data_IF_422061124030
#
_entry.id   IF_422061124030
#
_cell.length_a   1.000
_cell.length_b   1.000
_cell.length_c   1.000
_cell.angle_alpha   90.00
_cell.angle_beta   90.00
_cell.angle_gamma   90.00
#
_symmetry.space_group_name_H-M   'P 1'
#
loop_
_entity.id
_entity.type
_entity.pdbx_description
1 polymer ?
#
# COMPACT_ATOMS: atom_id res chain seq x y z
N UNK A 1 22.61 5.04 -4.66
CA UNK A 1 21.37 5.96 -5.75
C UNK A 1 20.80 5.54 -6.79
N UNK A 2 20.15 4.57 -7.47
CA UNK A 2 19.36 4.48 -8.81
C UNK A 2 18.81 5.83 -8.83
N UNK A 3 18.57 6.31 -9.97
CA UNK A 3 17.67 7.17 -10.60
C UNK A 3 16.97 7.09 -12.22
N UNK A 4 16.40 7.17 -12.83
CA UNK A 4 16.07 7.29 -14.09
C UNK A 4 14.58 7.89 -14.78
N UNK A 5 14.33 8.26 -15.52
CA UNK A 5 13.67 8.75 -16.10
C UNK A 5 12.92 7.87 -17.59
N UNK A 6 11.79 7.52 -17.78
CA UNK A 6 11.01 6.36 -18.31
C UNK A 6 9.94 7.50 -19.71
N UNK A 7 10.01 7.60 -21.18
CA UNK A 7 9.41 8.25 -22.11
C UNK A 7 9.00 6.92 -22.53
N UNK A 8 7.95 7.21 -23.51
CA UNK A 8 7.63 6.21 -24.53
C UNK A 8 6.76 5.18 -24.23
N UNK A 9 6.18 5.24 -22.95
CA UNK A 9 5.59 4.11 -22.64
C UNK A 9 4.26 4.06 -22.84
N UNK A 10 3.49 3.11 -23.53
CA UNK A 10 2.48 3.06 -23.95
C UNK A 10 1.43 3.83 -23.06
N UNK A 11 0.68 4.44 -23.76
CA UNK A 11 -0.05 6.02 -23.14
C UNK A 11 -0.74 5.60 -21.91
N UNK A 12 -0.27 5.66 -20.57
CA UNK A 12 -0.40 5.69 -19.62
C UNK A 12 -0.90 7.48 -19.44
N UNK A 13 -2.28 7.87 -19.55
CA UNK A 13 -2.51 9.02 -19.02
C UNK A 13 -1.84 8.97 -17.42
N UNK A 14 -1.28 10.44 -17.66
CA UNK A 14 -0.84 11.23 -16.50
C UNK A 14 -1.40 11.50 -15.28
N UNK A 15 -1.39 10.44 -14.19
CA UNK A 15 -2.19 10.72 -13.45
C UNK A 15 -1.65 11.80 -12.03
N UNK A 16 -2.28 12.62 -11.43
CA UNK A 16 -1.29 13.43 -10.38
C UNK A 16 -1.08 12.30 -9.29
N UNK A 17 0.21 12.26 -9.19
CA UNK A 17 0.45 11.75 -7.80
C UNK A 17 0.17 12.48 -6.84
N UNK A 18 0.41 12.08 -5.48
CA UNK A 18 -0.22 12.41 -3.61
C UNK A 18 0.50 11.76 -2.97
N UNK A 19 2.08 11.77 -2.65
CA UNK A 19 2.53 10.34 -1.51
C UNK A 19 2.48 11.01 -0.13
N UNK A 20 1.40 12.11 0.42
CA UNK A 20 1.61 12.99 1.26
C UNK A 20 0.62 11.81 2.71
N UNK A 21 -0.10 11.33 2.03
CA UNK A 21 -0.57 9.97 3.47
C UNK A 21 0.90 9.47 3.53
N UNK A 22 2.09 9.27 2.90
CA UNK A 22 3.00 8.09 3.26
C UNK A 22 3.54 8.73 4.15
N UNK A 23 3.88 10.18 4.20
CA UNK A 23 5.16 11.01 4.98
C UNK A 23 4.24 11.55 6.35
N UNK A 24 2.56 11.57 6.16
CA UNK A 24 1.78 11.44 7.67
C UNK A 24 1.63 10.14 8.35
N UNK A 25 2.29 8.90 8.17
CA UNK A 25 2.15 7.94 8.70
C UNK A 25 2.71 8.33 9.80
N UNK A 26 2.55 7.03 11.09
CA UNK A 26 3.56 7.43 12.59
C UNK A 26 4.53 7.19 12.22
N UNK A 27 5.76 8.17 13.16
CA UNK A 27 7.08 7.57 12.48
C UNK A 27 7.97 6.61 13.17
N UNK A 28 7.01 5.63 13.75
CA UNK A 28 7.82 4.20 14.49
C UNK A 28 7.04 3.58 13.14
N UNK A 29 6.70 4.02 11.94
CA UNK A 29 6.63 2.81 10.69
C UNK A 29 7.99 2.53 10.71
N UNK A 30 7.52 0.74 10.07
CA UNK A 30 9.19 0.01 9.68
C UNK A 30 8.87 0.01 7.81
N UNK A 31 7.77 -0.29 7.62
CA UNK A 31 7.50 -0.17 6.40
C UNK A 31 6.18 -0.16 5.68
N UNK A 32 6.11 0.32 4.45
CA UNK A 32 5.09 1.22 3.82
C UNK A 32 5.26 1.13 2.47
N UNK A 33 4.00 1.06 1.80
CA UNK A 33 3.89 1.50 0.59
C UNK A 33 2.79 2.23 -0.11
N UNK A 34 2.79 3.02 -0.95
CA UNK A 34 1.89 4.30 -1.37
C UNK A 34 1.81 4.33 -2.55
N UNK A 35 0.11 4.18 -3.35
CA UNK A 35 0.19 4.44 -4.54
C UNK A 35 -0.94 5.51 -4.51
N UNK A 36 -0.73 6.44 -5.72
CA UNK A 36 -2.14 7.29 -6.37
C UNK A 36 -1.96 7.10 -7.47
N UNK A 37 -3.74 7.64 -7.21
CA UNK A 37 -4.26 7.58 -8.90
C UNK A 37 -4.44 5.45 -9.24
N UNK A 38 -4.99 4.62 -7.91
CA UNK A 38 -5.51 3.47 -7.83
C UNK A 38 -6.42 3.31 -8.94
N UNK A 39 -7.34 3.77 -8.62
CA UNK A 39 -8.60 3.97 -9.24
C UNK A 39 -8.86 4.05 -10.23
N UNK A 40 -7.66 5.25 -11.46
CA UNK A 40 -7.79 5.64 -12.72
C UNK A 40 -6.57 4.77 -13.04
N UNK A 41 -5.94 4.32 -12.60
CA UNK A 41 -5.12 3.14 -13.24
C UNK A 41 -5.76 1.67 -13.44
N UNK A 42 -6.99 1.53 -12.46
CA UNK A 42 -7.82 1.01 -12.46
C UNK A 42 -8.69 0.27 -14.09
N UNK A 43 -8.94 1.81 -14.78
CA UNK A 43 -9.92 1.81 -15.52
C UNK A 43 -8.85 1.31 -16.94
N UNK A 44 -8.02 1.41 -16.71
CA UNK A 44 -6.83 1.07 -17.84
C UNK A 44 -6.36 -0.74 -17.99
N UNK A 45 -5.88 -1.04 -16.55
CA UNK A 45 -5.79 -2.51 -16.15
C UNK A 45 -7.08 -3.61 -15.84
N UNK A 46 -8.34 -3.10 -15.81
CA UNK A 46 -9.40 -3.65 -15.26
C UNK A 46 -9.88 -4.77 -16.98
N UNK A 47 -9.73 -4.15 -18.18
CA UNK A 47 -10.14 -5.38 -19.52
C UNK A 47 -8.96 -6.19 -19.69
N UNK A 48 -7.49 -6.23 -18.89
CA UNK A 48 -6.31 -7.33 -19.21
C UNK A 48 -6.91 -8.01 -17.87
N UNK A 49 -6.89 -8.08 -16.68
CA UNK A 49 -7.38 -8.27 -15.57
C UNK A 49 -8.41 -8.91 -15.86
N UNK A 50 -9.74 -8.32 -16.38
CA UNK A 50 -11.12 -9.20 -16.31
C UNK A 50 -10.60 -10.84 -17.33
N UNK A 51 -9.85 -10.43 -18.58
CA UNK A 51 -9.80 -11.73 -19.23
C UNK A 51 -8.13 -12.67 -18.89
N UNK A 52 -7.76 -12.23 -17.41
CA UNK A 52 -6.62 -13.12 -16.85
C UNK A 52 -8.09 -14.45 -15.62
N UNK A 53 -8.99 -12.97 -15.63
CA UNK A 53 -9.79 -13.78 -13.83
C UNK A 53 -10.16 -14.83 -15.27
N UNK A 54 -11.20 -14.33 -16.21
CA UNK A 54 -11.57 -15.51 -16.99
C UNK A 54 -11.08 -16.89 -17.36
N UNK A 55 -10.15 -16.50 -17.56
CA UNK A 55 -9.31 -17.75 -18.42
C UNK A 55 -8.83 -18.58 -17.10
N UNK A 56 -9.31 -18.14 -15.90
CA UNK A 56 -8.63 -18.96 -14.35
C UNK A 56 -9.78 -19.41 -14.45
N UNK A 57 -10.77 -18.64 -14.32
CA UNK A 57 -12.56 -19.65 -14.20
C UNK A 57 -12.50 -20.58 -14.86
N UNK A 58 -12.41 -20.26 -16.29
CA UNK A 58 -12.69 -21.44 -17.62
C UNK A 58 -11.64 -22.84 -16.98
N UNK A 59 -10.34 -22.06 -16.55
CA UNK A 59 -9.77 -23.87 -15.90
C UNK A 59 -9.89 -24.72 -14.81
N UNK A 60 -11.00 -23.93 -14.02
CA UNK A 60 -11.10 -23.66 -13.02
C UNK A 60 -12.68 -25.00 -13.50
N UNK A 61 -13.00 -24.83 -14.39
CA UNK A 61 -14.73 -25.17 -14.58
C UNK A 61 -15.52 -24.14 -14.72
N UNK A 62 -15.65 -23.18 -13.82
CA UNK A 62 -16.33 -22.33 -13.05
C UNK A 62 -16.56 -21.36 -14.31
N UNK A 63 -17.41 -20.81 -14.67
CA UNK A 63 -18.35 -20.08 -15.18
C UNK A 63 -18.65 -19.01 -14.70
N UNK A 64 -17.94 -17.74 -15.27
CA UNK A 64 -18.22 -16.14 -14.62
C UNK A 64 -17.84 -16.23 -13.08
N UNK A 65 -16.77 -16.01 -12.77
CA UNK A 65 -16.01 -15.99 -11.42
C UNK A 65 -16.35 -14.46 -11.15
N UNK A 66 -16.50 -13.39 -11.80
CA UNK A 66 -16.69 -11.98 -11.64
C UNK A 66 -18.17 -12.07 -11.34
N UNK A 67 -19.11 -12.64 -11.56
CA UNK A 67 -20.39 -12.10 -11.09
C UNK A 67 -20.43 -13.40 -10.05
N UNK A 68 -20.13 -14.40 -9.88
CA UNK A 68 -20.30 -14.88 -8.30
C UNK A 68 -19.89 -14.05 -7.34
N UNK A 69 -18.22 -13.42 -7.54
CA UNK A 69 -18.10 -12.38 -6.46
C UNK A 69 -18.95 -11.15 -6.05
N UNK A 70 -19.40 -10.93 -7.35
CA UNK A 70 -20.12 -9.44 -7.26
C UNK A 70 -22.03 -9.56 -6.57
N UNK A 71 -22.39 -10.73 -6.79
CA UNK A 71 -23.31 -11.76 -5.86
C UNK A 71 -23.50 -12.54 -4.47
N UNK A 72 -21.90 -12.16 -3.99
CA UNK A 72 -21.57 -12.80 -2.89
C UNK A 72 -21.38 -11.85 -1.83
N UNK A 73 -20.93 -10.31 -2.70
CA UNK A 73 -20.57 -8.86 -1.58
C UNK A 73 -21.38 -8.18 -2.17
N UNK A 74 -22.52 -8.47 -2.68
CA UNK A 74 -23.34 -7.48 -3.31
C UNK A 74 -22.35 -5.92 -3.77
N UNK A 75 -21.31 -6.62 -4.61
CA UNK A 75 -20.54 -5.52 -5.17
C UNK A 75 -20.68 -5.41 -7.17
N UNK A 76 -19.96 -4.38 -7.31
CA UNK A 76 -20.55 -4.05 -9.18
C UNK A 76 -18.47 -3.75 -9.25
N UNK A 77 -18.29 -4.95 -9.95
CA UNK A 77 -16.52 -4.40 -10.60
C UNK A 77 -16.84 -3.90 -12.13
N UNK A 78 -15.61 -2.87 -12.15
CA UNK A 78 -14.47 -2.32 -11.00
C UNK A 78 -14.84 -1.33 -9.91
N UNK A 79 -16.23 -1.06 -10.23
CA UNK A 79 -16.74 0.40 -9.76
C UNK A 79 -16.19 0.39 -7.93
N UNK A 80 -16.82 -0.81 -7.73
CA UNK A 80 -16.52 -0.83 -5.70
C UNK A 80 -14.61 -0.88 -5.95
N UNK A 81 -14.18 -1.81 -6.53
CA UNK A 81 -12.75 -1.97 -6.66
C UNK A 81 -12.18 -0.62 -6.54
N UNK A 82 -12.44 0.16 -7.25
CA UNK A 82 -11.91 1.64 -7.56
C UNK A 82 -12.31 2.25 -6.29
N UNK A 83 -13.19 2.27 -5.55
CA UNK A 83 -13.94 2.45 -4.82
C UNK A 83 -12.89 2.04 -3.06
N UNK A 84 -12.26 0.54 -3.23
CA UNK A 84 -11.88 0.29 -2.16
C UNK A 84 -10.16 0.87 -2.37
N UNK A 85 -9.59 1.01 -3.39
CA UNK A 85 -8.09 1.24 -4.11
C UNK A 85 -8.17 2.91 -3.41
N UNK A 86 -9.19 3.46 -3.98
CA UNK A 86 -9.47 5.50 -3.58
C UNK A 86 -8.55 5.72 -4.74
N UNK A 87 -8.55 7.24 -4.50
CA UNK A 87 -7.53 8.12 -5.35
C UNK A 87 -6.19 7.74 -4.42
N UNK A 88 -6.01 7.54 -4.13
CA UNK A 88 -5.15 6.76 -3.16
C UNK A 88 -5.16 5.41 -2.12
N UNK A 89 -4.10 4.52 -2.01
CA UNK A 89 -3.91 3.60 -1.00
C UNK A 89 -2.24 3.77 -0.53
N UNK A 90 -2.95 3.39 1.28
CA UNK A 90 -1.30 3.49 1.96
C UNK A 90 -1.33 1.78 2.82
N UNK A 91 -0.62 1.48 2.82
CA UNK A 91 -0.12 0.10 3.37
C UNK A 91 1.05 0.53 4.56
N UNK A 92 0.68 0.02 5.54
CA UNK A 92 1.93 0.50 6.63
C UNK A 92 1.96 -0.48 7.62
N UNK A 93 3.12 -0.51 8.42
CA UNK A 93 2.97 -1.59 8.82
C UNK A 93 4.48 -0.85 10.39
N UNK A 94 3.79 -1.00 11.41
CA UNK A 94 4.69 -0.08 12.53
C UNK A 94 5.75 -1.17 12.94
N UNK A 95 7.21 -0.54 13.62
CA UNK A 95 8.12 -1.54 14.70
C UNK A 95 7.06 -2.44 15.55
N UNK A 96 7.33 -3.75 15.12
CA UNK A 96 6.70 -5.08 16.54
C UNK A 96 7.58 -6.11 17.03
N UNK A 97 7.19 -6.70 17.88
CA UNK A 97 7.88 -7.71 18.15
C UNK A 97 7.65 -8.78 17.60
N UNK A 98 7.83 -9.62 15.94
CA UNK A 98 6.86 -10.64 15.58
C UNK A 98 7.27 -11.71 16.38
N UNK A 99 7.98 -12.06 17.74
CA UNK A 99 7.70 -12.70 18.46
C UNK A 99 6.49 -13.46 19.41
N UNK A 100 6.01 -12.10 19.52
CA UNK A 100 5.13 -11.67 20.16
C UNK A 100 3.40 -12.63 19.63
N UNK A 101 3.31 -12.91 18.30
CA UNK A 101 2.57 -14.16 17.71
C UNK A 101 1.74 -12.72 17.17
N UNK A 102 1.18 -11.74 17.77
CA UNK A 102 0.53 -10.77 17.46
C UNK A 102 1.26 -10.00 15.96
N UNK A 103 0.54 -9.91 15.22
CA UNK A 103 0.95 -8.88 13.42
C UNK A 103 0.23 -7.70 13.71
N UNK A 104 0.53 -6.59 13.91
CA UNK A 104 0.18 -5.61 13.88
C UNK A 104 0.95 -4.68 11.86
N UNK A 105 -0.72 -4.45 11.45
CA UNK A 105 -0.35 -3.99 9.58
C UNK A 105 -2.01 -3.24 9.82
N UNK A 106 -1.36 -2.25 8.56
CA UNK A 106 -3.23 -1.48 8.37
C UNK A 106 -2.89 -0.23 7.04
N UNK A 107 -4.18 0.11 6.63
CA UNK A 107 -3.86 0.88 5.54
C UNK A 107 -4.95 1.66 5.32
N UNK A 108 -4.76 2.91 5.21
CA UNK A 108 -5.31 4.33 4.71
C UNK A 108 -5.79 4.27 3.38
N UNK A 109 -6.98 4.57 2.92
CA UNK A 109 -7.35 4.88 1.42
C UNK A 109 -8.40 6.23 1.46
N UNK A 110 -7.87 7.02 0.62
CA UNK A 110 -8.53 8.30 0.21
C UNK A 110 -9.64 7.73 -0.84
N UNK A 111 -10.58 7.33 -0.48
CA UNK A 111 -12.15 7.13 -1.19
C UNK A 111 -12.16 8.38 -2.14
N UNK A 112 -13.03 7.80 -3.07
CA UNK A 112 -14.19 8.79 -3.66
C UNK A 112 -15.55 8.46 -3.05
N UNK A 113 -15.58 7.43 -2.28
CA UNK A 113 -16.89 7.04 -1.50
C UNK A 113 -16.90 6.06 -0.67
N UNK A 114 -16.18 6.92 0.59
CA UNK A 114 -15.41 6.08 1.83
C UNK A 114 -16.58 5.33 2.49
N UNK A 115 -17.84 5.63 2.57
CA UNK A 115 -18.90 5.26 3.20
C UNK A 115 -19.09 3.67 2.57
N UNK A 116 -19.09 3.58 1.25
CA UNK A 116 -19.47 2.24 0.55
C UNK A 116 -17.97 1.43 0.47
N UNK A 117 -16.77 2.14 0.62
CA UNK A 117 -15.81 1.48 0.84
C UNK A 117 -15.67 0.61 2.05
N UNK A 118 -16.43 1.37 3.40
CA UNK A 118 -16.52 0.78 5.01
C UNK A 118 -17.82 -0.12 4.62
N UNK A 119 -18.77 -0.28 3.91
CA UNK A 119 -19.73 -0.96 3.81
C UNK A 119 -19.65 -2.67 3.04
N UNK A 120 -18.16 -2.42 2.25
CA UNK A 120 -17.59 -3.56 1.28
C UNK A 120 -16.78 -3.93 2.36
N UNK A 121 -15.90 -3.32 2.92
CA UNK A 121 -15.04 -3.90 4.01
C UNK A 121 -15.70 -4.70 4.90
N UNK A 122 -16.86 -4.08 5.99
CA UNK A 122 -17.75 -4.75 6.52
C UNK A 122 -17.95 -6.18 5.91
N UNK A 123 -18.40 -6.38 5.30
CA UNK A 123 -18.62 -7.33 4.17
C UNK A 123 -17.61 -8.28 4.39
N UNK A 124 -16.25 -8.07 3.84
CA UNK A 124 -15.15 -8.87 3.79
C UNK A 124 -14.78 -9.21 5.22
N UNK A 125 -14.72 -8.19 5.98
CA UNK A 125 -14.64 -8.85 7.39
C UNK A 125 -15.71 -10.24 7.76
N UNK A 126 -17.06 -9.66 7.68
CA UNK A 126 -17.78 -10.71 8.29
C UNK A 126 -17.78 -12.32 7.50
N UNK A 127 -17.44 -12.42 6.10
CA UNK A 127 -17.24 -12.92 5.44
C UNK A 127 -15.83 -14.79 6.00
N UNK A 128 -15.02 -13.77 5.98
CA UNK A 128 -13.52 -13.85 6.44
C UNK A 128 -13.53 -14.46 7.46
N UNK A 129 -13.85 -14.49 8.50
CA UNK A 129 -13.51 -15.05 9.94
C UNK A 129 -14.91 -15.47 10.39
N UNK A 130 -15.83 -15.43 10.39
CA UNK A 130 -17.41 -15.54 11.26
C UNK A 130 -17.26 -14.73 12.31
N UNK A 131 -16.13 -14.23 12.52
CA UNK A 131 -15.68 -13.36 14.24
C UNK A 131 -15.16 -11.78 13.65
N UNK A 132 -15.79 -10.86 14.23
CA UNK A 132 -15.57 -9.38 13.85
C UNK A 132 -14.36 -8.90 14.20
N UNK A 133 -13.63 -9.64 14.79
CA UNK A 133 -12.41 -9.13 15.48
C UNK A 133 -11.38 -9.46 14.77
N UNK A 134 -11.16 -9.44 13.66
CA UNK A 134 -9.54 -9.70 12.47
C UNK A 134 -9.65 -8.64 12.20
N UNK A 135 -10.05 -7.14 11.87
CA UNK A 135 -9.54 -6.23 11.87
C UNK A 135 -10.28 -5.33 12.38
N UNK A 136 -9.97 -4.44 12.59
CA UNK A 136 -10.63 -2.84 13.24
C UNK A 136 -10.63 -1.89 11.61
N UNK A 137 -12.03 -0.93 11.49
CA UNK A 137 -12.16 -0.10 10.19
C UNK A 137 -12.52 1.31 10.68
N UNK A 138 -12.36 2.41 10.35
CA UNK A 138 -12.73 3.48 10.57
C UNK A 138 -12.80 4.33 9.38
N UNK A 139 -14.05 5.20 9.92
CA UNK A 139 -14.14 6.22 8.65
C UNK A 139 -13.87 8.01 8.98
N UNK A 140 -13.27 8.95 8.52
CA UNK A 140 -12.94 10.01 8.51
C UNK A 140 -12.88 11.02 7.48
N UNK A 141 -14.18 11.94 7.07
CA UNK A 141 -14.29 12.29 6.06
C UNK A 141 -14.11 11.31 4.74
N UNK A 142 -12.83 11.78 3.69
CA UNK A 142 -13.01 10.66 2.88
C UNK A 142 -11.75 9.57 3.21
N UNK A 143 -11.52 9.24 3.97
CA UNK A 143 -10.57 8.46 4.50
C UNK A 143 -11.33 7.47 5.02
N UNK A 144 -10.83 5.77 4.64
CA UNK A 144 -10.80 4.78 4.98
C UNK A 144 -9.46 3.96 5.83
N UNK A 145 -9.75 3.97 7.18
CA UNK A 145 -8.78 3.07 7.89
C UNK A 145 -9.19 1.71 8.09
N UNK A 146 -8.16 0.83 8.10
CA UNK A 146 -7.92 -0.50 8.35
C UNK A 146 -6.90 -0.64 8.98
N UNK A 147 -7.42 -1.80 9.95
CA UNK A 147 -5.44 -2.05 10.77
C UNK A 147 -6.21 -3.62 11.44
N UNK A 148 -4.93 -4.48 11.68
CA UNK A 148 -5.46 -5.73 12.42
C UNK A 148 -5.75 -5.45 13.89
N UNK A 149 -5.43 -4.42 14.50
CA UNK A 149 -5.71 -3.82 16.25
C UNK A 149 -6.58 -2.10 15.61
N UNK A 150 -7.34 -1.83 16.98
CA UNK A 150 -7.85 -1.15 17.22
C UNK A 150 -7.37 0.30 17.60
N UNK A 151 -5.77 0.10 18.12
CA UNK A 151 -5.09 0.90 18.54
C UNK A 151 -4.19 1.48 16.72
N UNK A 152 -3.92 0.84 16.34
CA UNK A 152 -2.77 0.70 15.07
C UNK A 152 -4.09 1.77 14.20
N UNK A 153 -5.46 1.27 14.45
CA UNK A 153 -6.21 2.16 13.18
C UNK A 153 -6.59 3.36 13.36
N UNK A 154 -6.08 3.93 15.22
CA UNK A 154 -6.25 5.22 15.77
C UNK A 154 -4.83 5.97 15.45
N UNK A 155 -3.98 5.17 15.11
CA UNK A 155 -2.49 6.00 15.24
C UNK A 155 -2.56 6.34 13.68
N UNK A 156 -2.85 5.47 12.66
CA UNK A 156 -3.23 5.84 11.27
C UNK A 156 -3.89 6.65 11.08
N UNK A 157 -5.00 7.09 11.76
CA UNK A 157 -6.36 7.80 12.24
C UNK A 157 -5.24 9.42 12.26
N UNK A 158 -5.00 9.09 13.42
CA UNK A 158 -4.03 10.29 14.02
C UNK A 158 -2.90 11.15 13.19
N UNK A 159 -2.36 10.18 12.35
CA UNK A 159 -1.44 10.57 11.29
C UNK A 159 -0.23 10.71 12.13
N UNK A 160 0.77 11.06 11.44
CA UNK A 160 2.12 11.27 12.22
C UNK A 160 3.63 11.89 11.50
N UNK A 161 4.35 11.95 11.19
CA UNK A 161 5.30 13.03 11.43
C UNK A 161 7.01 11.77 10.36
N UNK A 162 6.29 10.85 10.32
CA UNK A 162 7.12 9.86 9.60
C UNK A 162 8.24 10.67 8.27
N UNK A 163 7.63 11.56 7.32
CA UNK A 163 7.96 12.54 6.61
C UNK A 163 9.20 13.67 7.27
N UNK A 164 9.34 13.62 8.35
CA UNK A 164 10.12 14.70 8.99
C UNK A 164 11.83 13.60 9.39
N UNK A 165 11.21 11.80 9.86
CA UNK A 165 12.55 11.31 9.73
C UNK A 165 13.61 11.27 9.14
N UNK A 166 14.69 11.83 9.54
CA UNK A 166 15.66 11.58 8.34
C UNK A 166 16.28 10.32 7.54
N UNK A 167 15.71 8.67 7.99
CA UNK A 167 15.52 7.47 7.40
C UNK A 167 14.49 8.02 6.32
N UNK A 168 13.58 8.70 6.64
CA UNK A 168 12.63 8.88 5.23
C UNK A 168 13.26 9.87 4.94
N UNK A 169 13.41 11.01 4.63
CA UNK A 169 14.29 11.86 4.14
C UNK A 169 15.03 11.53 2.83
N UNK A 170 16.07 11.05 3.64
CA UNK A 170 17.34 10.70 2.90
C UNK A 170 16.80 9.31 1.65
N UNK A 171 15.95 8.34 2.33
CA UNK A 171 15.65 7.29 1.75
C UNK A 171 15.22 7.68 0.55
N UNK A 172 14.03 8.26 0.99
CA UNK A 172 12.74 8.74 -0.03
C UNK A 172 11.99 10.20 -0.60
N UNK A 173 12.85 11.33 0.13
CA UNK A 173 12.70 12.48 -0.29
C UNK A 173 11.21 12.89 0.01
N UNK A 174 11.21 14.00 -1.31
CA UNK A 174 10.08 14.70 -1.43
C UNK A 174 9.29 13.74 -1.90
N UNK A 175 7.75 13.69 -1.90
CA UNK A 175 6.89 12.66 -1.85
C UNK A 175 5.48 13.52 -2.39
N UNK A 176 5.54 14.44 -2.61
CA UNK A 176 4.10 16.06 -2.73
C UNK A 176 3.93 15.25 -4.26
N UNK A 177 4.33 15.04 -5.06
CA UNK A 177 3.69 14.32 -6.42
C UNK A 177 4.20 13.19 -7.17
N UNK A 178 4.15 12.33 -5.43
CA UNK A 178 4.74 10.90 -5.87
C UNK A 178 3.51 9.86 -6.91
N UNK A 179 3.74 9.01 -7.88
CA UNK A 179 2.48 8.52 -7.71
C UNK A 179 2.81 6.79 -7.02
N UNK A 180 3.77 6.65 -6.95
CA UNK A 180 4.15 5.39 -5.56
C UNK A 180 5.07 5.94 -4.96
N UNK A 181 5.17 5.44 -4.10
CA UNK A 181 6.36 5.47 -2.74
C UNK A 181 6.48 4.10 -1.72
N UNK A 182 7.80 3.95 -1.74
CA UNK A 182 7.91 2.50 -0.65
C UNK A 182 9.21 2.89 0.15
N UNK A 183 8.83 2.98 1.86
CA UNK A 183 9.89 2.95 2.56
C UNK A 183 10.24 1.79 3.18
N UNK A 184 10.97 1.63 3.61
CA UNK A 184 11.55 0.50 4.31
C UNK A 184 12.94 0.85 5.33
N UNK A 185 12.58 0.65 6.95
CA UNK A 185 13.51 0.97 7.68
C UNK A 185 13.96 -0.23 8.12
N UNK A 186 15.44 -0.30 8.07
CA UNK A 186 16.19 -1.55 7.71
C UNK A 186 16.64 -2.11 9.78
N UNK A 187 16.59 -0.88 10.49
CA UNK A 187 17.27 -1.10 11.84
C UNK A 187 15.89 -1.45 12.38
N UNK A 188 14.72 -0.83 12.23
CA UNK A 188 13.68 -2.02 12.94
C UNK A 188 13.33 -2.68 12.58
N UNK A 189 13.51 -3.48 11.19
CA UNK A 189 13.57 -5.18 10.63
C UNK A 189 14.58 -5.98 10.89
N UNK A 190 15.97 -5.39 11.14
CA UNK A 190 17.15 -6.26 12.21
C UNK A 190 16.86 -7.19 13.05
N UNK A 191 15.78 -7.26 13.36
CA UNK A 191 14.90 -8.02 14.98
C UNK A 191 14.65 -9.01 14.01
N UNK A 192 13.94 -8.94 12.80
CA UNK A 192 13.53 -10.10 12.02
C UNK A 192 14.71 -11.09 11.27
N UNK A 193 15.50 -10.29 11.15
CA UNK A 193 16.56 -11.45 10.02
C UNK A 193 17.94 -11.10 10.20
N UNK A 194 18.59 -10.64 11.30
CA UNK A 194 19.93 -10.84 12.09
C UNK A 194 20.01 -11.88 12.95
N UNK A 195 19.20 -12.29 13.31
CA UNK A 195 19.15 -13.76 14.10
C UNK A 195 20.12 -15.40 13.27
N UNK A 196 19.58 -14.64 11.96
CA UNK A 196 19.41 -15.82 11.18
C UNK A 196 20.81 -16.04 10.33
N UNK A 197 21.20 -14.19 10.21
CA UNK A 197 22.43 -14.09 9.15
C UNK A 197 24.11 -14.24 10.49
N UNK A 198 25.18 -14.52 9.55
CA UNK A 198 26.20 -14.83 9.98
C UNK A 198 27.42 -14.31 9.67
N UNK A 199 28.57 -13.77 10.18
CA UNK A 199 29.78 -13.35 9.69
C UNK A 199 29.50 -12.14 8.83
N UNK A 200 30.02 -11.94 7.61
CA UNK A 200 30.25 -10.63 6.80
C UNK A 200 28.80 -10.58 6.39
N UNK A 201 28.06 -11.27 6.20
CA UNK A 201 26.65 -10.36 5.65
C UNK A 201 25.93 -10.10 6.73
N UNK A 202 26.30 -10.24 7.97
CA UNK A 202 25.90 -9.35 9.09
C UNK A 202 26.07 -8.18 9.05
N UNK A 203 27.31 -8.19 9.10
CA UNK A 203 28.29 -6.88 9.24
C UNK A 203 27.10 -6.14 8.17
N UNK A 204 27.51 -6.56 6.88
CA UNK A 204 26.84 -6.08 6.20
C UNK A 204 25.28 -5.53 5.90
N UNK A 205 24.46 -5.83 6.11
CA UNK A 205 23.51 -5.71 6.77
C UNK A 205 22.87 -4.50 8.06
N UNK A 206 23.55 -4.89 9.05
CA UNK A 206 23.70 -3.70 9.66
C UNK A 206 24.38 -2.40 9.66
N UNK A 207 25.05 -2.48 8.24
CA UNK A 207 25.54 -0.96 8.04
C UNK A 207 24.18 -0.56 6.89
N UNK A 208 23.16 -1.66 6.75
CA UNK A 208 22.12 -0.91 5.75
C UNK A 208 20.85 -0.05 6.82
N UNK A 209 20.53 0.84 6.39
CA UNK A 209 19.40 2.10 7.90
C UNK A 209 18.45 1.68 7.20
N UNK A 210 18.44 1.85 5.48
CA UNK A 210 17.11 2.37 4.98
C UNK A 210 17.03 2.01 3.43
N UNK A 211 15.83 1.23 2.64
CA UNK A 211 15.03 1.54 1.39
C UNK A 211 14.59 2.30 1.14
N UNK A 212 14.31 3.71 0.12
CA UNK A 212 13.34 3.82 -0.53
C UNK A 212 13.12 4.20 -2.28
N UNK A 213 12.05 4.04 -1.88
CA UNK A 213 11.61 4.16 -3.77
C UNK A 213 10.66 5.09 -3.88
N UNK A 214 10.66 6.02 -4.51
CA UNK A 214 9.78 7.01 -5.29
C UNK A 214 9.78 6.88 -6.80
N UNK A 215 8.72 7.21 -7.37
CA UNK A 215 8.10 7.28 -8.96
C UNK A 215 7.10 8.15 -8.68
N UNK A 216 7.09 9.09 -10.04
CA UNK A 216 6.33 9.91 -10.11
C UNK A 216 6.05 10.02 -11.90
N UNK A 217 4.47 10.10 -11.94
CA UNK A 217 4.20 10.58 -13.94
C UNK A 217 4.94 12.02 -13.87
N UNK A 218 5.32 12.13 -14.71
CA UNK A 218 6.24 13.69 -15.59
C UNK A 218 4.72 14.45 -16.66
N UNK A 219 4.52 13.45 -17.01
CA UNK A 219 3.34 13.97 -18.48
C UNK A 219 3.18 12.33 -18.67
N UNK A 220 2.17 12.38 -20.18
CA UNK A 220 1.98 11.05 -20.34
C UNK A 220 2.89 10.51 -21.01
N UNK A 221 2.79 8.99 -20.65
CA UNK A 221 3.84 8.27 -21.59
C UNK A 221 5.64 8.47 -20.45
N UNK A 222 5.36 9.64 -19.85
CA UNK A 222 6.40 9.95 -19.49
C UNK A 222 6.82 9.69 -18.12
N UNK A 223 7.89 9.63 -16.94
CA UNK A 223 7.71 9.29 -15.65
C UNK A 223 9.48 9.18 -14.90
N UNK A 224 9.20 9.79 -13.58
CA UNK A 224 11.03 9.72 -13.02
C UNK A 224 10.82 8.51 -12.14
N UNK A 225 11.71 8.03 -11.59
CA UNK A 225 12.16 6.86 -10.36
C UNK A 225 13.25 7.41 -9.90
N UNK A 226 13.38 7.25 -8.38
CA UNK A 226 14.49 6.87 -7.37
C UNK A 226 14.31 5.97 -6.76
N UNK A 227 15.31 5.32 -6.60
CA UNK A 227 15.68 4.12 -5.63
C UNK A 227 16.73 4.20 -4.59
N UNK A 228 16.93 4.54 -3.41
CA UNK A 228 18.09 5.09 -2.34
C UNK A 228 17.92 3.64 -1.66
N UNK A 229 19.30 3.29 -1.50
CA UNK A 229 19.90 2.52 -0.39
C UNK A 229 20.73 3.16 0.81
N UNK A 230 20.07 3.73 1.82
CA UNK A 230 20.81 4.27 3.26
C UNK A 230 22.16 3.67 3.71
N UNK A 231 22.74 4.04 4.04
CA UNK A 231 24.01 3.42 5.00
C UNK A 231 24.10 4.07 5.97
N UNK A 232 24.39 3.59 7.77
CA UNK A 232 25.00 4.34 8.18
C UNK A 232 25.64 5.01 8.46
#
# INVERSE_FOLDING_TARGET
ELAGVVRGADATKAVKGSGSELANLPANTMAAVHVSGADQMLDSAWPQLKKQIDGLAAAGGQDDMIATIEQQLDVKLPDDLKVLLGRSFTIAMPDQDFKSGTFTAGAKVVSSDAKRADEIIDRLVQMSTGSSDAVTHKVEGDKVYVATTPDYADDLKSGGKLGDTDAFKLAVGDVTSSNTAVFVDLDKLEKLYLGEVKGNDKTFLESLRAVGINAATTGNGEGTFTLRVLGN
#
